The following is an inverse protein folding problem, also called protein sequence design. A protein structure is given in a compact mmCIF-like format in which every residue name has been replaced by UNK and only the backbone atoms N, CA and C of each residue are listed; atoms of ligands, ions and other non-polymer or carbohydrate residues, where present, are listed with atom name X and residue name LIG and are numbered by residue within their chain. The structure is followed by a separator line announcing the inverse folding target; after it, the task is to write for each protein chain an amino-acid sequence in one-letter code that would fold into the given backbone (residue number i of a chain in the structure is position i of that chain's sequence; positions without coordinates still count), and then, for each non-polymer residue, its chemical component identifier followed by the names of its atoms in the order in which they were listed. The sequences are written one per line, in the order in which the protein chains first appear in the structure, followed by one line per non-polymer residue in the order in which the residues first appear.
data_IF_110572127781
#
_entry.id   IF_110572127781
#
_cell.length_a   1.000
_cell.length_b   1.000
_cell.length_c   1.000
_cell.angle_alpha   90.00
_cell.angle_beta   90.00
_cell.angle_gamma   90.00
#
_symmetry.space_group_name_H-M   'P 1'
#
loop_
_entity.id
_entity.type
_entity.pdbx_description
1 polymer ?
#
# COMPACT_ATOMS: atom_id res chain seq x y z
N UNK A 1 22.54 -10.10 1.27
CA UNK A 1 21.08 -9.51 2.04
C UNK A 1 20.54 -10.90 1.51
N UNK A 2 19.37 -10.77 2.55
CA UNK A 2 18.16 -12.04 2.95
C UNK A 2 17.55 -11.83 1.60
N UNK A 3 17.26 -13.65 1.27
CA UNK A 3 16.37 -13.66 -0.06
C UNK A 3 15.14 -13.26 0.24
N UNK A 4 14.77 -12.98 1.17
CA UNK A 4 13.13 -12.26 1.41
C UNK A 4 13.27 -11.02 0.99
N UNK A 5 14.44 -10.39 1.44
CA UNK A 5 14.36 -8.82 1.08
C UNK A 5 14.32 -8.48 -0.24
N UNK A 6 15.15 -9.32 -1.65
CA UNK A 6 15.37 -8.96 -2.38
C UNK A 6 13.37 -9.77 -3.17
N UNK A 7 12.93 -10.62 -2.69
CA UNK A 7 11.83 -10.64 -3.05
C UNK A 7 10.60 -9.59 -2.92
N UNK A 8 10.78 -9.37 -1.58
CA UNK A 8 9.90 -7.66 -1.06
C UNK A 8 10.35 -6.35 -1.74
N UNK A 9 11.53 -6.44 -2.50
CA UNK A 9 12.13 -5.53 -3.27
C UNK A 9 11.15 -5.43 -4.94
N UNK A 10 11.42 -6.88 -5.41
CA UNK A 10 10.75 -7.13 -6.51
C UNK A 10 9.19 -6.87 -6.77
N UNK A 11 8.37 -7.13 -5.85
CA UNK A 11 7.19 -6.90 -5.45
C UNK A 11 7.00 -5.43 -5.10
N UNK A 12 7.86 -5.08 -4.72
CA UNK A 12 7.44 -3.35 -4.24
C UNK A 12 7.70 -2.30 -5.81
N UNK A 13 9.01 -3.24 -6.21
CA UNK A 13 8.58 -2.36 -8.44
C UNK A 13 8.07 -3.08 -8.58
N UNK A 14 7.39 -4.08 -9.19
CA UNK A 14 5.95 -3.94 -9.96
C UNK A 14 4.84 -3.51 -9.51
N UNK A 15 4.60 -3.10 -8.13
CA UNK A 15 3.43 -2.49 -7.78
C UNK A 15 4.02 -0.47 -7.95
N UNK A 16 5.40 -0.33 -7.66
CA UNK A 16 5.52 0.96 -8.39
C UNK A 16 5.24 1.14 -9.81
N UNK A 17 5.50 0.46 -10.60
CA UNK A 17 5.56 0.49 -11.96
C UNK A 17 4.01 0.30 -12.03
N UNK A 18 2.98 -0.69 -11.70
CA UNK A 18 1.68 -0.40 -11.95
C UNK A 18 1.24 0.92 -11.70
N UNK A 19 1.31 1.90 -10.49
CA UNK A 19 0.82 2.74 -9.81
C UNK A 19 1.20 3.63 -10.52
N UNK A 20 2.33 4.09 -10.88
CA UNK A 20 3.32 5.33 -11.55
C UNK A 20 2.28 5.17 -13.34
N UNK A 21 2.39 3.97 -13.79
CA UNK A 21 2.02 4.23 -15.18
C UNK A 21 0.67 4.00 -15.64
N UNK A 22 -0.11 3.33 -14.15
CA UNK A 22 -1.96 3.45 -14.85
C UNK A 22 -2.14 5.11 -15.08
N UNK A 23 -2.88 4.76 -16.03
CA UNK A 23 -3.79 6.53 -16.40
C UNK A 23 -4.91 6.47 -15.76
N UNK A 24 -5.71 5.00 -16.14
CA UNK A 24 -7.13 5.21 -15.79
C UNK A 24 -7.48 4.77 -14.46
N UNK A 25 -8.20 5.01 -13.83
CA UNK A 25 -8.52 5.01 -12.29
C UNK A 25 -10.22 4.10 -12.34
N UNK A 26 -10.61 2.66 -12.94
CA UNK A 26 -11.10 1.76 -13.12
C UNK A 26 -11.47 0.78 -12.23
N UNK A 27 -12.37 0.21 -12.20
CA UNK A 27 -12.97 -0.57 -11.18
C UNK A 27 -11.91 -2.28 -10.81
N UNK A 28 -11.15 -2.62 -12.15
CA UNK A 28 -10.11 -3.22 -12.44
C UNK A 28 -9.02 -2.83 -11.51
N UNK A 29 -8.76 -1.65 -11.18
CA UNK A 29 -7.61 -0.77 -11.02
C UNK A 29 -7.93 -0.57 -9.51
N UNK A 30 -9.31 -0.56 -9.47
CA UNK A 30 -9.26 -0.50 -7.30
C UNK A 30 -9.27 -1.63 -6.79
N UNK A 31 -9.88 -2.42 -7.85
CA UNK A 31 -10.08 -3.96 -7.44
C UNK A 31 -8.18 -4.42 -7.28
N UNK A 32 -7.64 -3.80 -7.88
CA UNK A 32 -6.14 -4.55 -7.87
C UNK A 32 -5.30 -3.87 -6.83
N UNK A 33 -6.00 -2.58 -6.80
CA UNK A 33 -5.45 -1.87 -5.04
C UNK A 33 -6.17 -2.50 -3.58
N UNK A 34 -7.14 -3.02 -3.93
CA UNK A 34 -7.64 -3.58 -2.98
C UNK A 34 -7.11 -4.94 -2.66
N UNK A 35 -6.79 -6.15 -3.76
CA UNK A 35 -6.16 -6.87 -3.33
C UNK A 35 -4.67 -7.11 -3.29
N UNK A 36 -4.21 -5.95 -2.89
CA UNK A 36 -2.88 -5.32 -2.69
C UNK A 36 -2.78 -5.28 -0.90
N UNK A 37 -4.21 -4.65 -0.38
CA UNK A 37 -4.43 -4.60 1.06
C UNK A 37 -4.75 -5.96 1.43
N UNK A 38 -5.23 -6.71 0.58
CA UNK A 38 -5.34 -8.18 1.14
C UNK A 38 -4.21 -8.93 1.33
N UNK A 39 -3.35 -9.02 0.34
CA UNK A 39 -2.32 -9.99 0.59
C UNK A 39 -1.39 -9.41 1.91
N UNK A 40 -1.49 -8.06 2.42
CA UNK A 40 -0.46 -7.53 3.53
C UNK A 40 -1.65 -8.81 4.71
N UNK A 41 -2.68 -9.18 4.68
CA UNK A 41 -3.65 -9.32 5.47
C UNK A 41 -3.63 -11.30 5.14
N UNK A 42 -3.64 -11.42 4.09
CA UNK A 42 -4.04 -12.76 4.05
C UNK A 42 -2.87 -13.16 3.68
N UNK A 43 -2.10 -13.94 4.83
CA UNK A 43 -1.11 -14.60 5.28
C UNK A 43 -1.00 -16.29 4.20
N UNK A 44 -1.72 -16.51 3.38
CA UNK A 44 -2.56 -17.97 2.80
C UNK A 44 -0.91 -18.46 2.07
N UNK A 45 -0.25 -17.47 1.55
CA UNK A 45 0.22 -17.35 0.68
C UNK A 45 2.27 -17.23 0.52
N UNK A 46 2.11 -16.33 1.98
CA UNK A 46 4.02 -15.54 1.98
C UNK A 46 3.20 -16.41 3.64
N UNK A 47 3.87 -17.03 4.78
CA UNK A 47 3.65 -17.55 5.40
C UNK A 47 4.96 -16.83 6.39
N UNK A 48 5.71 -16.25 5.74
CA UNK A 48 7.23 -15.56 6.25
C UNK A 48 6.92 -13.69 6.10
N UNK A 49 5.58 -13.20 5.62
CA UNK A 49 5.21 -12.05 5.87
C UNK A 49 4.67 -11.63 7.38
N UNK A 50 4.97 -12.46 8.29
CA UNK A 50 4.22 -11.65 9.44
C UNK A 50 4.94 -10.31 10.22
N UNK A 51 4.31 -9.40 9.13
CA UNK A 51 4.48 -7.61 9.06
C UNK A 51 3.66 -7.22 9.84
N UNK A 52 4.05 -6.26 11.14
CA UNK A 52 2.94 -5.75 11.60
C UNK A 52 2.89 -4.56 10.48
N UNK A 53 1.08 -4.12 10.51
CA UNK A 53 0.64 -3.19 9.44
C UNK A 53 1.22 -1.74 9.66
N UNK A 54 1.96 -1.63 10.75
CA UNK A 54 2.66 -0.48 10.83
C UNK A 54 3.93 0.17 10.31
N UNK A 55 4.88 -0.58 9.97
CA UNK A 55 6.13 -1.07 9.27
C UNK A 55 5.83 -0.35 7.57
N UNK A 56 4.43 -0.81 7.46
CA UNK A 56 4.11 -0.90 5.80
C UNK A 56 3.45 0.76 5.39
N UNK A 57 2.81 1.25 6.58
CA UNK A 57 2.35 2.30 6.57
C UNK A 57 3.39 3.50 6.62
N UNK A 58 4.37 3.06 7.71
CA UNK A 58 5.95 3.65 7.48
C UNK A 58 6.33 4.17 6.19
N UNK A 59 6.60 2.87 5.53
CA UNK A 59 7.27 2.70 4.41
C UNK A 59 6.89 3.89 2.83
N UNK A 60 5.20 3.54 3.39
CA UNK A 60 4.41 4.14 2.36
C UNK A 60 4.92 5.70 2.27
N UNK A 61 4.93 6.07 3.69
CA UNK A 61 4.75 7.69 4.10
C UNK A 61 6.23 8.09 3.85
N UNK A 62 7.26 7.34 3.73
CA UNK A 62 8.74 7.52 3.51
C UNK A 62 8.54 7.78 1.87
N UNK A 63 8.23 7.36 1.07
CA UNK A 63 8.13 6.49 -0.44
C UNK A 63 7.44 8.25 -0.71
N UNK A 64 6.03 8.65 -0.13
CA UNK A 64 5.37 9.78 -0.82
C UNK A 64 6.29 10.45 -0.64
N UNK A 65 7.06 11.09 0.88
CA UNK A 65 8.21 11.99 0.75
C UNK A 65 9.27 12.02 0.13
N UNK A 66 9.55 10.70 -0.45
CA UNK A 66 10.50 11.06 -1.69
C UNK A 66 10.62 11.62 -2.78
N UNK A 67 9.25 11.00 -2.96
CA UNK A 67 8.81 11.56 -4.11
C UNK A 67 7.52 12.81 -4.27
N UNK A 68 7.18 13.88 -3.36
CA UNK A 68 6.86 14.41 -3.63
C UNK A 68 8.59 15.85 -3.44
N UNK A 69 9.88 15.39 -2.87
CA UNK A 69 10.68 15.80 -2.91
C UNK A 69 11.59 15.85 -4.71
N UNK A 70 11.18 14.67 -5.04
CA UNK A 70 11.29 14.60 -6.74
C UNK A 70 10.92 15.10 -7.88
N UNK A 71 9.41 15.36 -7.35
CA UNK A 71 8.50 16.59 -7.59
C UNK A 71 9.32 17.64 -7.49
N UNK A 72 9.72 18.13 -6.59
CA UNK A 72 10.16 19.56 -6.35
C UNK A 72 11.51 20.01 -7.58
N UNK A 73 12.03 18.71 -7.67
CA UNK A 73 13.66 18.89 -7.86
C UNK A 73 13.40 19.18 -9.72
N UNK A 74 11.89 18.59 -9.99
CA UNK A 74 11.69 18.85 -11.59
C UNK A 74 11.80 20.04 -12.35
N UNK A 75 13.23 20.10 -12.64
CA UNK A 75 13.12 21.93 -13.63
C UNK A 75 11.81 22.28 -14.47
N UNK A 76 11.69 21.30 -15.26
CA UNK A 76 10.93 21.42 -16.13
C UNK A 76 9.32 21.59 -16.39
N UNK A 77 9.19 21.43 -14.99
CA UNK A 77 7.80 21.77 -14.37
C UNK A 77 7.38 23.05 -14.09
N UNK A 78 6.16 23.60 -14.26
CA UNK A 78 5.78 24.69 -14.11
C UNK A 78 5.40 24.63 -11.96
N UNK A 79 5.15 25.40 -11.40
CA UNK A 79 4.64 25.45 -10.30
C UNK A 79 3.00 24.70 -9.57
N UNK A 80 2.03 25.30 -11.16
CA UNK A 80 1.24 24.53 -10.77
C UNK A 80 1.46 23.27 -11.33
N UNK A 81 1.37 22.76 -11.92
CA UNK A 81 2.17 21.37 -12.60
C UNK A 81 2.35 20.69 -11.26
N UNK A 82 3.33 21.19 -10.53
CA UNK A 82 4.39 20.35 -9.70
C UNK A 82 2.79 20.55 -8.46
N UNK A 83 2.35 21.65 -8.23
CA UNK A 83 1.08 21.36 -7.15
C UNK A 83 0.29 20.30 -7.41
N UNK A 84 -0.27 20.47 -8.52
CA UNK A 84 -1.21 19.26 -9.33
C UNK A 84 -0.40 18.10 -8.83
N UNK A 85 0.44 17.61 -9.69
CA UNK A 85 1.14 16.32 -8.91
C UNK A 85 1.53 16.02 -7.73
N UNK A 86 1.89 17.00 -6.81
CA UNK A 86 1.82 16.54 -5.22
C UNK A 86 -0.03 16.23 -5.03
N UNK A 87 -0.53 16.74 -5.14
CA UNK A 87 -2.11 16.62 -4.80
C UNK A 87 -2.57 15.31 -5.45
N UNK A 88 -2.46 14.94 -6.66
CA UNK A 88 -2.70 13.70 -7.20
C UNK A 88 -2.04 12.95 -6.27
N UNK A 89 -0.89 12.95 -5.80
CA UNK A 89 0.34 11.84 -5.51
C UNK A 89 -0.42 11.91 -3.87
N UNK A 90 -0.71 13.03 -3.50
CA UNK A 90 -1.27 12.57 -2.06
C UNK A 90 -2.69 11.70 -2.00
N UNK A 91 -3.63 12.62 -3.13
CA UNK A 91 -5.23 11.48 -2.80
C UNK A 91 -4.30 10.43 -2.89
N UNK A 92 -3.93 9.92 -4.07
CA UNK A 92 -3.66 8.28 -4.04
C UNK A 92 -3.21 7.50 -2.65
N UNK A 93 -2.20 7.99 -2.20
CA UNK A 93 -1.36 7.60 -1.08
C UNK A 93 -2.95 7.20 0.10
N UNK A 94 -3.88 8.21 -0.06
CA UNK A 94 -4.58 8.07 1.27
C UNK A 94 -5.68 7.29 0.30
N UNK A 95 -6.12 7.27 -0.69
CA UNK A 95 -7.11 5.71 -0.89
C UNK A 95 -6.12 4.41 -0.99
N UNK A 96 -4.87 4.54 -1.43
CA UNK A 96 -4.74 2.96 -0.97
C UNK A 96 -4.71 2.98 0.57
N UNK A 97 -4.06 3.90 1.38
CA UNK A 97 -3.98 3.79 2.92
C UNK A 97 -5.87 3.28 3.68
N UNK A 98 -6.59 3.54 3.05
CA UNK A 98 -7.62 3.66 3.48
C UNK A 98 -8.33 2.22 3.00
N UNK A 99 -8.15 1.76 1.77
CA UNK A 99 -7.80 0.07 1.20
C UNK A 99 -7.57 -1.08 1.94
N UNK A 100 -6.19 -0.63 2.46
CA UNK A 100 -5.56 -1.24 3.21
C UNK A 100 -6.11 -1.28 4.56
N UNK A 101 -6.47 -0.08 5.24
CA UNK A 101 -7.33 -0.71 6.38
C UNK A 101 -8.68 -1.43 6.42
N UNK A 102 -9.09 -1.14 5.40
CA UNK A 102 -10.34 -1.78 5.24
C UNK A 102 -10.11 -3.24 5.59
N UNK A 103 -9.22 -4.06 5.67
CA UNK A 103 -8.48 -5.25 5.86
C UNK A 103 -8.56 -5.47 6.62
N UNK A 104 -7.48 -4.96 7.18
CA UNK A 104 -6.94 -4.41 8.47
C UNK A 104 -8.06 -5.26 9.86
N UNK A 105 -8.93 -3.94 9.43
CA UNK A 105 -10.28 -3.72 10.50
C UNK A 105 -11.23 -5.34 10.21
N UNK A 106 -11.03 -5.69 9.28
CA UNK A 106 -11.82 -7.12 8.92
C UNK A 106 -11.02 -7.96 9.53
N UNK A 107 -9.79 -8.33 9.53
CA UNK A 107 -9.23 -9.32 10.13
C UNK A 107 -9.37 -9.52 11.79
N UNK A 108 -9.45 -8.02 12.10
CA UNK A 108 -9.78 -7.85 13.80
C UNK A 108 -10.59 -8.44 13.76
N UNK A 109 -11.16 -7.98 13.65
CA UNK A 109 -12.86 -8.59 13.47
C UNK A 109 -13.18 -9.75 13.55
N UNK A 110 -12.63 -10.61 12.74
CA UNK A 110 -12.69 -12.12 12.50
C UNK A 110 -12.00 -12.65 13.51
N UNK A 111 -10.93 -12.43 13.71
CA UNK A 111 -9.93 -12.59 14.95
C UNK A 111 -11.01 -12.76 16.23
N UNK A 112 -11.67 -11.32 16.54
CA UNK A 112 -11.85 -11.53 17.43
C UNK A 112 -13.36 -12.40 17.96
N UNK A 113 -13.95 -12.86 16.72
CA UNK A 113 -14.91 -13.97 16.67
C UNK A 113 -14.43 -15.04 17.07
N UNK A 114 -13.21 -15.57 16.21
CA UNK A 114 -12.64 -16.99 16.53
C UNK A 114 -12.43 -17.18 17.84
N UNK A 115 -11.67 -16.09 18.71
CA UNK A 115 -11.28 -16.16 19.82
C UNK A 115 -12.55 -16.62 21.20
N UNK A 116 -13.72 -15.66 20.70
CA UNK A 116 -14.73 -15.49 21.70
C UNK A 116 -15.64 -16.63 21.72
N UNK A 117 -15.31 -17.69 20.08
CA UNK A 117 -16.03 -18.55 19.96
C UNK A 117 -15.23 -20.26 20.59
N UNK A 118 -13.78 -20.00 20.61
CA UNK A 118 -13.26 -20.92 21.38
C UNK A 118 -12.96 -21.13 22.95
N UNK A 119 -13.57 -19.82 23.38
CA UNK A 119 -13.25 -19.19 25.10
C UNK A 119 -14.11 -19.71 25.70
N UNK A 120 -15.35 -20.23 24.98
CA UNK A 120 -16.55 -20.76 25.90
C UNK A 120 -16.41 -22.35 25.92
N UNK A 121 -15.70 -22.79 26.13
CA UNK A 121 -15.17 -24.27 26.53
C UNK A 121 -14.55 -24.55 27.65
#
# INVERSE_FOLDING_TARGET
MCSQTNLLKDILNIYLKRILIQTEWNDTFLQYLSEMGELHENQKNLKEINMDHMPIITLFGYLEHLMIDTIWKLENFDIKKKRAAIQALNKFFWIQNNLFTMYYRLSLKENSISNGINGKK
#
